data_IF_537843506021
#
_entry.id   IF_537843506021
#
_cell.length_a   1.000
_cell.length_b   1.000
_cell.length_c   1.000
_cell.angle_alpha   90.00
_cell.angle_beta   90.00
_cell.angle_gamma   90.00
#
_symmetry.space_group_name_H-M   'P 1'
#
loop_
_entity.id
_entity.type
_entity.pdbx_description
1 polymer ?
#
# COMPACT_ATOMS: atom_id res chain seq x y z
N UNK A 1 -8.65 -20.98 13.02
CA UNK A 1 -8.79 -20.61 11.71
C UNK A 1 -9.19 -19.94 10.82
N UNK A 2 -10.54 -19.95 10.86
CA UNK A 2 -11.24 -19.12 9.83
C UNK A 2 -11.14 -17.74 10.14
N UNK A 3 -10.93 -17.30 11.29
CA UNK A 3 -9.64 -15.69 10.99
C UNK A 3 -9.19 -14.99 10.85
N UNK A 4 -8.02 -16.19 10.65
CA UNK A 4 -6.92 -16.13 10.11
C UNK A 4 -6.95 -15.99 8.43
N UNK A 5 -7.94 -16.95 7.89
CA UNK A 5 -7.73 -17.21 6.67
C UNK A 5 -8.84 -15.65 5.78
N UNK A 6 -9.80 -15.25 6.63
CA UNK A 6 -10.28 -14.17 6.23
C UNK A 6 -9.72 -12.52 5.90
N UNK A 7 -8.43 -12.82 7.39
CA UNK A 7 -7.54 -11.43 7.50
C UNK A 7 -6.34 -11.61 6.37
N UNK A 8 -6.24 -13.05 6.04
CA UNK A 8 -5.17 -12.88 4.47
C UNK A 8 -5.99 -12.59 3.08
N UNK A 9 -7.21 -12.95 3.08
CA UNK A 9 -7.93 -12.48 2.32
C UNK A 9 -8.04 -11.37 2.02
N UNK A 10 -8.62 -10.47 3.15
CA UNK A 10 -8.69 -8.87 3.11
C UNK A 10 -7.39 -8.29 3.15
N UNK A 11 -6.36 -8.62 3.69
CA UNK A 11 -4.49 -8.29 2.93
C UNK A 11 -4.45 -8.50 1.29
N UNK A 12 -4.99 -9.30 0.98
CA UNK A 12 -4.38 -9.59 -0.82
C UNK A 12 -5.33 -8.83 -1.37
N UNK A 13 -6.61 -8.45 -0.97
CA UNK A 13 -8.16 -7.99 -1.77
C UNK A 13 -7.49 -6.25 -1.82
N UNK A 14 -6.89 -5.90 -0.16
CA UNK A 14 -6.34 -4.68 -0.38
C UNK A 14 -5.09 -3.99 -0.60
N UNK A 15 -4.56 -4.81 -1.07
CA UNK A 15 -3.10 -4.49 -1.45
C UNK A 15 -2.97 -5.01 -2.78
N UNK A 16 -3.72 -5.61 -3.67
CA UNK A 16 -4.14 -5.74 -5.20
C UNK A 16 -4.54 -4.62 -5.26
N UNK A 17 -5.53 -3.96 -4.28
CA UNK A 17 -6.70 -2.81 -5.05
C UNK A 17 -5.45 -1.43 -4.89
N UNK A 18 -5.07 -1.28 -4.15
CA UNK A 18 -3.77 -0.11 -3.42
C UNK A 18 -2.68 -0.51 -4.87
N UNK A 19 -2.09 -1.75 -4.67
CA UNK A 19 -1.00 -1.63 -5.98
C UNK A 19 -1.66 -1.42 -7.25
N UNK A 20 -2.53 -1.51 -8.01
CA UNK A 20 -3.22 -1.29 -9.63
C UNK A 20 -3.51 0.45 -9.19
N UNK A 21 -4.28 0.72 -8.11
CA UNK A 21 -4.40 2.59 -7.89
C UNK A 21 -3.82 3.14 -7.84
N UNK A 22 -2.57 2.41 -7.18
CA UNK A 22 -1.27 3.45 -6.93
C UNK A 22 -0.73 3.31 -8.18
N UNK A 23 -0.61 2.56 -9.42
CA UNK A 23 0.25 2.12 -10.94
C UNK A 23 -0.73 3.00 -12.04
N UNK A 24 -1.93 2.80 -11.91
CA UNK A 24 -2.72 3.49 -12.68
C UNK A 24 -2.63 5.17 -12.21
N UNK A 25 -2.42 5.87 -11.02
CA UNK A 25 -2.18 7.27 -10.72
C UNK A 25 -0.77 7.30 -10.70
N UNK A 26 0.36 6.70 -11.16
CA UNK A 26 1.76 7.16 -11.08
C UNK A 26 2.23 7.65 -12.26
N UNK A 27 1.39 7.93 -13.47
CA UNK A 27 1.30 8.31 -14.60
C UNK A 27 0.94 9.66 -14.48
N UNK A 28 0.02 10.28 -13.96
CA UNK A 28 -0.35 11.74 -13.65
C UNK A 28 0.73 12.37 -12.81
N UNK A 29 1.24 13.51 -13.80
CA UNK A 29 2.25 14.40 -13.46
C UNK A 29 1.91 15.44 -12.58
N UNK A 30 2.54 15.40 -11.57
CA UNK A 30 1.72 15.98 -10.36
C UNK A 30 2.87 17.45 -9.94
N UNK A 31 2.76 18.36 -11.16
CA UNK A 31 3.82 19.31 -10.86
C UNK A 31 4.98 19.96 -10.89
N UNK A 32 5.65 20.63 -10.59
CA UNK A 32 6.77 21.17 -11.12
C UNK A 32 8.03 20.28 -10.19
N UNK A 33 7.69 20.06 -9.31
CA UNK A 33 8.48 18.65 -8.18
C UNK A 33 7.64 17.47 -8.54
N UNK A 34 8.93 16.73 -8.93
CA UNK A 34 8.51 14.98 -9.46
C UNK A 34 7.74 14.38 -8.26
N UNK A 35 6.97 15.26 -7.50
CA UNK A 35 6.02 14.41 -6.38
C UNK A 35 5.04 13.74 -6.61
N UNK A 36 5.44 12.19 -6.41
CA UNK A 36 3.93 11.75 -7.48
C UNK A 36 2.94 11.73 -6.14
N UNK A 37 1.55 12.47 -6.53
CA UNK A 37 0.35 12.68 -5.69
C UNK A 37 -0.12 11.35 -5.72
N UNK A 38 -0.08 10.71 -4.67
CA UNK A 38 -0.76 9.25 -4.51
C UNK A 38 -2.10 9.12 -3.83
N UNK A 39 -3.07 9.48 -4.79
CA UNK A 39 -4.72 9.36 -3.61
C UNK A 39 -4.88 7.87 -3.97
N UNK A 40 -4.43 6.55 -4.54
CA UNK A 40 -4.17 5.87 -4.50
C UNK A 40 -4.24 5.48 -2.49
N UNK A 41 -3.84 6.22 -1.71
CA UNK A 41 -3.18 6.39 -0.15
C UNK A 41 -4.76 6.18 0.23
N UNK A 42 -6.13 6.70 -0.31
CA UNK A 42 -7.25 6.28 0.36
C UNK A 42 -7.51 5.17 0.40
N UNK A 43 -7.16 3.99 0.21
CA UNK A 43 -7.58 2.49 -0.02
C UNK A 43 -6.74 1.97 1.73
N UNK A 44 -5.57 2.01 1.40
CA UNK A 44 -5.34 1.75 3.05
C UNK A 44 -5.62 2.52 4.02
N UNK A 45 -6.26 3.43 3.97
CA UNK A 45 -7.00 4.15 4.85
C UNK A 45 -8.66 3.73 5.28
N UNK A 46 -8.88 3.62 4.31
CA UNK A 46 -10.54 2.69 4.44
C UNK A 46 -10.13 1.47 5.04
N UNK A 47 -8.72 0.87 4.57
CA UNK A 47 -8.57 -0.53 5.44
C UNK A 47 -8.26 -0.45 6.54
N UNK A 48 -7.98 0.48 7.57
CA UNK A 48 -7.16 1.03 8.55
C UNK A 48 -7.93 1.49 9.55
N UNK A 49 -9.70 1.58 9.20
CA UNK A 49 -10.43 2.32 9.58
C UNK A 49 -11.38 1.22 10.46
N UNK A 50 -11.41 0.38 9.41
CA UNK A 50 -12.33 -0.88 9.22
C UNK A 50 -11.86 -2.60 9.46
N UNK A 51 -10.57 -2.52 9.69
CA UNK A 51 -9.94 -3.74 9.84
C UNK A 51 -8.60 -3.39 11.24
N UNK A 52 -8.24 -4.95 11.43
CA UNK A 52 -6.98 -4.38 12.43
C UNK A 52 -6.26 -3.41 12.54
N UNK A 53 -5.22 -3.27 12.91
CA UNK A 53 -4.13 -2.60 12.30
C UNK A 53 -3.23 -3.64 11.62
N UNK A 54 -3.18 -4.37 12.09
CA UNK A 54 -1.65 -5.84 11.34
C UNK A 54 -2.31 -5.69 10.06
N UNK A 55 -3.52 -5.93 9.93
CA UNK A 55 -4.30 -6.16 8.17
C UNK A 55 -4.36 -4.89 7.52
N UNK A 56 -4.17 -3.73 7.80
CA UNK A 56 -4.28 -2.33 7.41
C UNK A 56 -2.95 -1.97 6.56
N UNK A 57 -1.91 -2.38 8.01
CA UNK A 57 -0.56 -1.97 7.54
C UNK A 57 0.16 -2.68 6.88
N UNK A 58 -0.15 -4.68 6.81
CA UNK A 58 0.14 -5.83 6.21
C UNK A 58 -0.07 -5.51 4.49
N UNK A 59 -1.48 -4.78 4.51
CA UNK A 59 -1.80 -4.80 3.25
C UNK A 59 -1.28 -3.22 2.19
N UNK A 60 -1.31 -1.64 3.23
CA UNK A 60 -0.45 -1.22 2.69
C UNK A 60 1.06 -1.27 2.36
N UNK A 61 1.65 -2.10 3.11
CA UNK A 61 3.42 -2.35 2.72
C UNK A 61 3.42 -3.32 1.64
N UNK A 62 2.71 -4.00 1.56
CA UNK A 62 2.18 -5.11 0.60
C UNK A 62 1.97 -4.61 -0.89
N UNK A 63 1.24 -3.85 -0.69
CA UNK A 63 0.41 -3.50 -2.02
C UNK A 63 1.36 -2.31 -2.18
N UNK A 64 2.22 -1.31 -1.63
CA UNK A 64 3.25 -0.32 -1.93
C UNK A 64 4.40 -1.00 -2.64
N UNK A 65 4.81 -2.26 -1.63
CA UNK A 65 5.76 -2.99 -2.61
C UNK A 65 5.37 -3.83 -3.72
N UNK A 66 4.62 -4.43 -4.44
CA UNK A 66 4.16 -4.62 -5.77
C UNK A 66 4.22 -3.42 -6.51
N UNK A 67 3.81 -2.61 -6.12
CA UNK A 67 3.36 -1.05 -7.44
C UNK A 67 5.25 -0.33 -7.34
N UNK A 68 6.10 -0.60 -6.17
CA UNK A 68 7.41 -0.06 -6.44
C UNK A 68 8.19 -0.72 -6.84
N UNK A 69 8.20 -2.12 -7.38
CA UNK A 69 8.64 -2.96 -7.86
C UNK A 69 8.53 -3.07 -9.40
N UNK A 70 6.98 -2.88 -9.75
CA UNK A 70 6.80 -2.40 -11.20
C UNK A 70 7.00 -1.05 -11.69
N UNK A 71 7.21 -0.21 -11.24
CA UNK A 71 7.51 1.36 -11.33
C UNK A 71 9.32 1.60 -11.47
N UNK A 72 10.12 0.74 -10.16
CA UNK A 72 11.36 1.21 -10.37
C UNK A 72 12.09 0.13 -10.53
N UNK A 73 11.96 -1.24 -10.77
CA UNK A 73 12.50 -2.52 -11.43
C UNK A 73 13.56 -3.15 -10.09
N UNK A 74 13.21 -2.37 -9.18
CA UNK A 74 14.18 -2.87 -8.47
C UNK A 74 13.45 -3.47 -6.78
N UNK A 75 13.69 -4.28 -6.42
CA UNK A 75 12.96 -4.49 -4.67
C UNK A 75 13.68 -3.44 -3.76
N UNK A 76 14.86 -3.28 -3.88
CA UNK A 76 16.03 -3.36 -2.57
C UNK A 76 15.42 -1.50 -2.15
N UNK A 77 15.47 -0.40 -3.57
CA UNK A 77 14.89 1.00 -3.23
C UNK A 77 13.35 0.56 -2.19
N UNK A 78 12.21 -0.23 -2.32
CA UNK A 78 11.07 0.11 -1.87
C UNK A 78 11.10 -0.95 -0.47
N UNK A 79 12.23 -1.74 -0.29
CA UNK A 79 12.28 -2.53 1.19
C UNK A 79 13.07 -1.20 2.33
N UNK A 80 13.64 -0.55 1.32
CA UNK A 80 14.06 0.80 2.69
C UNK A 80 13.31 1.71 2.33
N UNK A 81 12.74 1.88 1.72
CA UNK A 81 11.54 3.25 1.54
C UNK A 81 10.27 3.38 1.79
N UNK A 82 9.65 2.99 1.00
CA UNK A 82 8.07 3.30 0.74
C UNK A 82 7.16 1.87 1.85
N UNK A 83 7.90 0.71 1.82
CA UNK A 83 7.29 0.13 2.04
C UNK A 83 7.11 -0.11 3.77
N UNK A 84 8.34 0.09 4.38
CA UNK A 84 8.24 0.03 5.83
C UNK A 84 7.57 1.65 6.37
N UNK A 85 7.44 2.31 5.63
CA UNK A 85 6.88 4.01 6.11
C UNK A 85 5.44 3.61 5.71
N UNK A 86 5.13 2.78 5.01
CA UNK A 86 3.34 2.48 4.63
C UNK A 86 3.05 1.54 5.72
N UNK A 87 3.62 0.44 6.30
CA UNK A 87 3.84 -0.28 7.08
C UNK A 87 3.49 0.38 8.55
N UNK A 88 4.46 0.96 8.65
CA UNK A 88 4.43 2.32 9.88
C UNK A 88 3.28 3.31 10.56
N UNK A 89 3.02 4.03 9.45
CA UNK A 89 1.59 4.89 8.66
C UNK A 89 0.63 4.57 8.89
N UNK A 90 0.43 3.11 8.56
CA UNK A 90 -1.05 2.40 8.39
C UNK A 90 -1.36 1.75 9.99
N UNK A 91 0.03 0.94 10.29
CA UNK A 91 -0.16 0.63 11.14
C UNK A 91 -0.58 1.46 12.49
N UNK A 92 -0.18 2.62 12.59
CA UNK A 92 -0.01 3.69 13.96
C UNK A 92 -1.46 4.44 13.91
N UNK A 93 -2.04 4.31 12.26
CA UNK A 93 -3.09 5.26 11.90
C UNK A 93 -4.70 4.12 12.59
N UNK A 94 -4.56 2.95 12.73
CA UNK A 94 -5.53 1.85 13.01
C UNK A 94 -5.49 1.66 14.59
#
# INVERSE_FOLDING_TARGET
MKTISKNIAIIAIFASLYATASLLTAYIPTGIFFIQFRPAIAIPMVAAVIYSPLTAGLGAAIGTFIASIIRYGTPLLTIFSGTPANFLGFYTMS
#
